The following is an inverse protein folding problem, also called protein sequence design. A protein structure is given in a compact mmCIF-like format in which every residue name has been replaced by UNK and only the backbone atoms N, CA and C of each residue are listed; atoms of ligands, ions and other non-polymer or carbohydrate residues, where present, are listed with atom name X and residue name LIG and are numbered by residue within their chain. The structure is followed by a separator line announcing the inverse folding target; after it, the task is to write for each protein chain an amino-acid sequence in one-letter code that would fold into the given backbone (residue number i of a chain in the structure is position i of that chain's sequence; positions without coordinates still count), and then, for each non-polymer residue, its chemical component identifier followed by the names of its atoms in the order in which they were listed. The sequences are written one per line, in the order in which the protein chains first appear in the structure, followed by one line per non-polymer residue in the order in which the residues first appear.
data_IF_813274472107
#
_entry.id   IF_813274472107
#
_cell.length_a   1.000
_cell.length_b   1.000
_cell.length_c   1.000
_cell.angle_alpha   90.00
_cell.angle_beta   90.00
_cell.angle_gamma   90.00
#
_symmetry.space_group_name_H-M   'P 1'
#
loop_
_entity.id
_entity.type
_entity.pdbx_description
1 polymer ?
#
# COMPACT_ATOMS: atom_id res chain seq x y z
N UNK A 1 -5.86 5.68 5.40
CA UNK A 1 -4.68 6.17 5.47
C UNK A 1 -4.29 6.01 6.78
N UNK A 2 -2.55 5.69 6.72
CA UNK A 2 -2.14 5.34 8.01
C UNK A 2 -0.80 6.02 8.13
N UNK A 3 -0.16 7.11 9.06
CA UNK A 3 0.78 7.69 9.04
C UNK A 3 1.87 7.36 9.78
N UNK A 4 2.89 7.12 10.02
CA UNK A 4 4.01 6.97 10.79
C UNK A 4 4.09 8.31 11.39
N UNK A 5 4.89 8.77 12.70
CA UNK A 5 5.42 9.74 13.15
C UNK A 5 6.87 9.79 12.76
N UNK A 6 7.58 8.52 12.13
CA UNK A 6 8.94 8.63 11.86
C UNK A 6 8.75 9.12 10.32
N UNK A 7 9.68 10.22 10.22
CA UNK A 7 10.03 10.99 8.99
C UNK A 7 11.79 10.37 8.26
N UNK A 8 11.44 9.80 6.91
CA UNK A 8 12.69 9.50 6.28
C UNK A 8 13.21 11.05 5.43
N UNK A 9 14.38 11.28 5.43
CA UNK A 9 14.84 12.13 4.33
C UNK A 9 14.90 11.34 3.33
N UNK A 10 14.48 12.12 2.03
CA UNK A 10 14.33 11.44 0.73
C UNK A 10 15.71 11.58 0.55
N UNK A 11 16.34 11.98 0.90
CA UNK A 11 17.99 12.11 0.36
C UNK A 11 18.84 10.87 1.06
N UNK A 12 18.19 10.57 2.18
CA UNK A 12 18.75 9.24 3.12
C UNK A 12 18.43 7.77 2.24
N UNK A 13 16.76 8.16 1.75
CA UNK A 13 16.37 6.75 0.99
C UNK A 13 17.08 6.68 -0.41
N UNK A 14 17.94 7.92 -0.86
CA UNK A 14 18.21 7.91 -2.25
C UNK A 14 19.39 7.03 -2.43
N UNK A 15 20.02 7.19 -0.76
CA UNK A 15 21.48 6.47 -0.61
C UNK A 15 21.68 5.05 -0.63
N UNK A 16 20.35 4.41 -0.72
CA UNK A 16 20.30 2.80 -0.40
C UNK A 16 20.75 1.89 -1.37
N UNK A 17 21.17 1.25 -1.77
CA UNK A 17 21.71 0.12 -2.68
C UNK A 17 20.44 -0.35 -3.17
N UNK A 18 19.56 -0.12 -3.93
CA UNK A 18 18.08 -0.76 -4.45
C UNK A 18 18.33 -1.53 -5.50
N UNK A 19 19.63 -1.36 -6.69
CA UNK A 19 19.73 -2.05 -8.07
C UNK A 19 19.22 -3.45 -7.87
N UNK A 20 20.29 -4.37 -6.51
CA UNK A 20 20.04 -5.84 -6.66
C UNK A 20 18.49 -5.99 -6.23
N UNK A 21 17.65 -5.24 -5.56
CA UNK A 21 16.57 -5.51 -5.02
C UNK A 21 15.53 -5.47 -5.92
N UNK A 22 15.74 -4.35 -6.15
CA UNK A 22 14.97 -4.10 -7.80
C UNK A 22 14.81 -5.41 -9.39
N UNK A 23 16.23 -5.89 -9.29
CA UNK A 23 16.47 -6.54 -10.31
C UNK A 23 15.87 -8.37 -9.38
N UNK A 24 15.94 -8.75 -8.59
CA UNK A 24 14.97 -9.40 -7.82
C UNK A 24 13.26 -9.11 -7.94
N UNK A 25 13.15 -8.34 -7.86
CA UNK A 25 11.40 -8.09 -8.12
C UNK A 25 10.71 -7.73 -9.30
N UNK A 26 12.03 -7.34 -10.61
CA UNK A 26 11.61 -7.08 -11.82
C UNK A 26 10.28 -7.82 -12.14
N UNK A 27 9.85 -8.80 -12.17
CA UNK A 27 8.80 -9.72 -12.46
C UNK A 27 7.54 -9.55 -11.47
N UNK A 28 7.63 -9.28 -10.48
CA UNK A 28 6.43 -8.50 -9.56
C UNK A 28 5.87 -7.16 -9.49
N UNK A 29 7.27 -6.26 -10.38
CA UNK A 29 7.05 -5.08 -10.31
C UNK A 29 6.07 -4.78 -11.80
N UNK A 30 7.01 -6.11 -12.95
CA UNK A 30 5.79 -6.13 -14.09
C UNK A 30 5.06 -6.71 -14.55
N UNK A 31 4.42 -7.19 -12.75
CA UNK A 31 2.78 -7.75 -13.19
C UNK A 31 2.02 -6.71 -12.12
N UNK A 32 2.78 -5.99 -11.78
CA UNK A 32 2.02 -5.14 -11.03
C UNK A 32 1.34 -4.20 -12.09
N UNK A 33 2.40 -4.01 -12.62
CA UNK A 33 2.27 -2.87 -13.88
C UNK A 33 0.95 -3.26 -14.98
N UNK A 34 1.02 -4.41 -15.43
CA UNK A 34 -0.41 -5.53 -16.50
C UNK A 34 -1.34 -4.95 -15.52
N UNK A 35 -1.52 -5.66 -14.42
CA UNK A 35 -2.78 -5.07 -13.76
C UNK A 35 -3.16 -3.68 -13.01
N UNK A 36 -2.23 -2.47 -12.96
CA UNK A 36 -2.86 -1.67 -13.45
C UNK A 36 -3.31 -0.85 -14.51
N UNK A 37 -2.66 -1.27 -15.66
CA UNK A 37 -2.87 -1.35 -17.00
C UNK A 37 -4.60 -1.95 -17.14
N UNK A 38 -4.84 -3.07 -16.82
CA UNK A 38 -5.63 -3.41 -17.02
C UNK A 38 -6.94 -2.73 -15.91
N UNK A 39 -6.38 -2.82 -14.78
CA UNK A 39 -7.71 -2.06 -13.88
C UNK A 39 -8.19 -0.67 -14.14
N UNK A 40 -7.46 -0.09 -15.13
CA UNK A 40 -7.41 1.24 -15.92
C UNK A 40 -8.16 1.20 -16.87
N UNK A 41 -8.02 0.00 -17.77
CA UNK A 41 -8.81 -0.31 -18.74
C UNK A 41 -10.46 -0.56 -18.54
N UNK A 42 -10.45 -1.48 -17.44
CA UNK A 42 -12.06 -1.90 -17.15
C UNK A 42 -12.47 -1.40 -15.87
N UNK A 43 -11.88 -0.57 -15.60
CA UNK A 43 -12.49 0.46 -14.64
C UNK A 43 -12.44 -0.72 -12.73
N UNK A 44 -11.65 -1.82 -12.84
CA UNK A 44 -11.91 -2.62 -11.82
C UNK A 44 -10.94 -2.14 -10.69
N UNK A 45 -11.44 -1.99 -9.33
CA UNK A 45 -10.33 -1.35 -8.01
C UNK A 45 -9.53 -2.45 -7.64
N UNK A 46 -10.50 -3.99 -8.09
CA UNK A 46 -9.66 -4.98 -7.30
C UNK A 46 -8.27 -5.25 -7.86
N UNK A 47 -8.48 -4.91 -9.21
CA UNK A 47 -7.24 -5.13 -9.92
C UNK A 47 -6.28 -4.16 -9.65
N UNK A 48 -6.49 -2.78 -9.19
CA UNK A 48 -5.76 -1.97 -8.84
C UNK A 48 -5.38 -2.03 -7.13
N UNK A 49 -6.37 -2.29 -6.61
CA UNK A 49 -5.36 -2.72 -5.07
C UNK A 49 -4.70 -4.31 -5.08
N UNK A 50 -4.20 -5.17 -6.11
CA UNK A 50 -3.66 -6.07 -6.46
C UNK A 50 -2.49 -5.41 -6.74
N UNK A 51 -2.49 -4.78 -7.86
CA UNK A 51 -1.63 -4.57 -8.31
C UNK A 51 -0.51 -3.39 -6.92
N UNK A 52 -1.50 -2.59 -6.28
CA UNK A 52 -0.72 -1.95 -5.05
C UNK A 52 -0.32 -2.61 -4.61
N UNK A 53 -0.72 -3.84 -3.41
CA UNK A 53 -0.18 -5.01 -2.98
C UNK A 53 1.15 -5.77 -3.39
N UNK A 54 1.30 -6.15 -4.47
CA UNK A 54 2.54 -6.38 -4.66
C UNK A 54 3.27 -5.61 -5.35
N UNK A 55 3.27 -4.55 -5.64
CA UNK A 55 4.37 -3.12 -5.46
C UNK A 55 4.73 -3.15 -4.16
N UNK A 56 4.03 -2.91 -2.96
CA UNK A 56 3.90 -2.99 -1.56
C UNK A 56 4.60 -4.38 -0.82
N UNK A 57 4.87 -5.22 -1.39
CA UNK A 57 5.26 -6.29 -1.12
C UNK A 57 6.79 -6.29 -1.81
N UNK A 58 7.21 -5.79 -3.06
CA UNK A 58 8.35 -5.55 -3.56
C UNK A 58 9.17 -4.36 -2.86
N UNK A 59 8.11 -3.30 -2.38
CA UNK A 59 9.16 -2.22 -1.75
C UNK A 59 9.55 -2.71 -0.49
N UNK A 60 8.86 -3.82 0.37
CA UNK A 60 8.80 -3.88 1.55
C UNK A 60 10.48 -4.96 1.62
N UNK A 61 10.71 -5.15 0.59
CA UNK A 61 11.79 -6.05 0.36
C UNK A 61 13.03 -4.75 0.68
N UNK A 62 13.06 -4.17 0.29
CA UNK A 62 14.06 -2.75 0.09
C UNK A 62 14.04 -1.88 1.20
N UNK A 63 12.78 -1.73 1.51
CA UNK A 63 12.56 -0.60 2.94
C UNK A 63 11.79 -0.92 3.91
N UNK A 64 11.95 -1.71 4.87
CA UNK A 64 11.00 -2.57 5.60
C UNK A 64 10.14 -1.79 6.21
N UNK A 65 8.73 -1.88 5.81
CA UNK A 65 7.86 -1.27 7.26
C UNK A 65 7.53 -1.98 8.33
N UNK A 66 6.95 -1.01 9.29
CA UNK A 66 6.51 -2.62 10.81
C UNK A 66 5.53 -2.51 10.21
N UNK A 67 5.31 -3.46 11.09
CA UNK A 67 3.85 -4.21 11.17
C UNK A 67 2.99 -4.80 9.49
N UNK A 68 4.23 -4.63 8.73
CA UNK A 68 3.57 -4.71 7.27
C UNK A 68 2.92 -6.07 6.88
N UNK A 69 3.31 -7.19 7.41
CA UNK A 69 2.41 -8.48 8.05
C UNK A 69 0.87 -8.35 8.27
N UNK A 70 1.05 -7.96 9.62
CA UNK A 70 -0.38 -7.43 10.30
C UNK A 70 -1.23 -6.38 9.08
N UNK A 71 -0.63 -5.38 8.10
CA UNK A 71 -1.14 -4.34 7.23
C UNK A 71 -1.80 -5.93 6.45
N UNK A 72 -0.98 -6.65 5.79
CA UNK A 72 -1.18 -7.85 4.73
C UNK A 72 -3.18 -8.80 5.22
N UNK A 73 -2.44 -9.22 7.15
CA UNK A 73 -3.31 -9.59 7.53
C UNK A 73 -4.53 -9.17 7.35
N UNK A 74 -4.72 -7.81 7.87
CA UNK A 74 -6.19 -6.99 7.80
C UNK A 74 -6.80 -6.50 6.06
N UNK A 75 -5.83 -7.09 5.06
CA UNK A 75 -6.44 -6.86 3.91
C UNK A 75 -6.89 -7.89 3.76
N UNK A 76 -6.70 -9.08 4.31
CA UNK A 76 -7.20 -10.21 3.51
C UNK A 76 -8.27 -10.34 4.58
N UNK A 77 -8.37 -10.23 5.81
CA UNK A 77 -9.25 -10.81 7.03
C UNK A 77 -10.65 -9.87 6.72
N UNK A 78 -10.30 -8.48 6.21
CA UNK A 78 -11.25 -7.54 6.27
C UNK A 78 -11.88 -7.32 4.30
N UNK A 79 -11.40 -8.02 3.76
CA UNK A 79 -11.77 -8.59 2.03
C UNK A 79 -11.40 -7.33 1.33
N UNK A 80 -10.29 -6.42 1.84
CA UNK A 80 -9.89 -5.08 0.80
C UNK A 80 -9.12 -5.05 -0.26
N UNK A 81 -9.75 -3.96 -1.14
CA UNK A 81 -9.18 -4.16 -2.27
C UNK A 81 -7.43 -4.52 -2.74
N UNK A 82 -6.39 -4.07 -1.11
CA UNK A 82 -5.61 -4.00 -1.18
C UNK A 82 -4.69 -2.80 -0.16
N UNK A 83 -3.16 -2.90 -0.07
CA UNK A 83 -2.48 -2.41 0.49
C UNK A 83 -1.69 -1.52 -0.25
N UNK A 84 -1.32 -0.22 -0.20
CA UNK A 84 -0.35 0.75 -0.63
C UNK A 84 0.51 1.24 0.07
N UNK A 85 2.03 1.58 -0.29
CA UNK A 85 2.99 2.10 0.77
C UNK A 85 3.64 3.33 -0.30
N UNK A 86 3.58 3.91 0.21
CA UNK A 86 4.19 5.89 0.07
C UNK A 86 5.73 5.37 -0.56
N UNK A 87 6.08 5.90 -1.32
CA UNK A 87 7.66 5.91 -1.26
C UNK A 87 8.96 6.27 -0.29
N UNK A 88 8.93 7.26 0.13
CA UNK A 88 9.45 7.55 1.81
C UNK A 88 8.82 6.15 2.53
N UNK A 89 7.69 5.80 2.63
CA UNK A 89 6.71 5.11 3.21
C UNK A 89 6.70 5.31 5.03
N UNK A 90 6.48 6.95 4.92
CA UNK A 90 6.24 7.25 6.24
C UNK A 90 4.71 7.16 6.12
N UNK A 91 3.73 7.00 4.88
CA UNK A 91 2.13 6.76 4.85
C UNK A 91 2.18 5.08 3.86
N UNK A 92 0.95 4.30 4.60
CA UNK A 92 0.60 3.22 4.05
C UNK A 92 -1.13 3.77 3.52
N UNK A 93 -1.32 3.00 2.96
CA UNK A 93 -2.83 2.79 2.05
C UNK A 93 -3.56 1.82 2.40
N UNK A 94 -4.87 1.91 2.87
CA UNK A 94 -5.53 0.67 2.82
C UNK A 94 -6.70 0.65 2.13
N UNK A 95 -6.84 0.17 0.99
CA UNK A 95 -7.71 0.43 -0.16
C UNK A 95 -9.66 -0.15 0.03
N UNK A 96 -10.22 0.38 0.23
CA UNK A 96 -11.47 -0.27 0.45
C UNK A 96 -12.87 0.54 -0.42
N UNK A 97 -13.93 -0.19 -0.75
CA UNK A 97 -15.29 0.33 -0.40
C UNK A 97 -16.10 0.04 0.31
N UNK A 98 -16.43 1.61 0.72
CA UNK A 98 -16.90 2.00 2.24
C UNK A 98 -18.66 1.17 2.35
N UNK A 99 -19.07 1.08 0.86
CA UNK A 99 -20.85 0.27 0.94
C UNK A 99 -20.38 -1.27 0.98
N UNK A 100 -18.99 -1.62 1.28
CA UNK A 100 -18.79 -2.90 0.88
C UNK A 100 -18.06 -3.78 2.43
N UNK A 101 -16.89 -2.94 2.77
CA UNK A 101 -16.11 -3.22 3.81
C UNK A 101 -16.67 -2.57 4.96
N UNK A 102 -16.16 -3.15 6.02
CA UNK A 102 -16.78 -2.36 7.42
C UNK A 102 -16.31 -1.86 7.86
N UNK A 103 -15.79 -0.11 7.88
CA UNK A 103 -15.23 0.99 8.29
C UNK A 103 -14.82 0.61 9.70
N UNK A 104 -16.16 0.20 10.67
CA UNK A 104 -15.60 0.59 12.23
C UNK A 104 -15.08 -1.04 12.73
N UNK A 105 -15.13 -1.92 12.08
CA UNK A 105 -14.58 -3.45 12.10
C UNK A 105 -13.15 -2.81 11.84
N UNK A 106 -12.91 -2.32 10.92
CA UNK A 106 -11.15 -2.14 10.44
C UNK A 106 -10.37 -0.78 11.38
N UNK A 107 -11.49 0.38 12.13
CA UNK A 107 -10.78 1.13 12.99
C UNK A 107 -11.01 0.11 13.92
N UNK A 108 -11.68 -0.61 14.71
CA UNK A 108 -11.14 -1.10 15.88
C UNK A 108 -9.84 -2.30 16.00
N UNK A 109 -10.09 -2.99 14.38
CA UNK A 109 -9.17 -4.04 14.57
C UNK A 109 -7.42 -3.42 14.28
N UNK A 110 -7.22 -1.85 13.49
CA UNK A 110 -6.05 -1.13 13.85
C UNK A 110 -5.99 -0.60 14.94
N UNK A 111 -6.79 -0.15 16.21
CA UNK A 111 -6.68 0.09 17.65
C UNK A 111 -6.32 -0.74 18.08
N UNK A 112 -6.87 -2.14 17.84
CA UNK A 112 -6.27 -3.17 19.22
C UNK A 112 -4.69 -4.14 18.58
N UNK A 113 -4.49 -3.52 17.38
CA UNK A 113 -2.93 -4.37 16.48
C UNK A 113 -2.12 -3.31 17.28
N UNK A 114 -0.74 -4.13 17.45
CA UNK A 114 0.76 -3.00 16.96
C UNK A 114 1.13 -2.61 15.87
N UNK A 115 0.00 -2.65 14.88
CA UNK A 115 -0.07 -1.37 13.86
C UNK A 115 -0.22 0.18 14.10
N UNK A 116 -1.45 0.34 15.38
CA UNK A 116 -1.48 1.58 16.09
C UNK A 116 -0.19 2.25 16.82
N UNK A 117 0.82 1.55 17.67
CA UNK A 117 2.24 1.63 17.53
C UNK A 117 2.87 2.56 16.42
N UNK A 118 2.72 1.75 15.23
CA UNK A 118 3.64 2.51 14.41
C UNK A 118 2.89 3.14 13.08
N UNK A 119 1.95 3.33 13.18
CA UNK A 119 0.49 3.98 12.55
C UNK A 119 -0.70 4.95 13.15
N UNK A 120 -0.12 5.50 13.96
CA UNK A 120 -1.25 6.25 15.45
C UNK A 120 -1.71 7.16 14.58
N UNK A 121 -1.67 7.67 13.28
CA UNK A 121 -2.89 8.51 12.74
C UNK A 121 -3.22 8.27 11.48
N UNK A 122 -4.47 8.26 11.66
CA UNK A 122 -5.57 7.47 10.77
C UNK A 122 -6.58 8.34 10.31
N UNK A 123 -6.61 8.45 9.11
CA UNK A 123 -7.40 8.95 8.11
C UNK A 123 -7.91 8.52 6.78
N UNK A 124 -9.83 8.52 6.92
CA UNK A 124 -10.46 7.85 6.00
C UNK A 124 -10.53 9.04 5.12
N UNK A 125 -10.30 8.67 3.59
CA UNK A 125 -9.92 9.89 2.63
C UNK A 125 -10.64 9.20 1.83
N UNK A 126 -11.38 10.65 0.46
CA UNK A 126 -11.43 9.78 -0.67
C UNK A 126 -10.54 9.83 -1.88
N UNK A 127 -10.16 8.90 -2.54
CA UNK A 127 -9.41 8.92 -4.14
C UNK A 127 -9.89 9.80 -5.02
N UNK A 128 -9.01 10.75 -4.98
CA UNK A 128 -9.50 11.65 -5.68
C UNK A 128 -8.62 11.59 -7.55
N UNK A 129 -9.62 11.99 -8.36
CA UNK A 129 -9.34 11.62 -9.67
C UNK A 129 -7.88 12.44 -10.45
N UNK A 130 -6.97 12.13 -11.02
CA UNK A 130 -5.64 12.41 -11.23
C UNK A 130 -4.30 11.37 -11.93
N UNK A 131 -3.45 12.29 -12.55
CA UNK A 131 -2.52 11.12 -12.97
C UNK A 131 -2.28 11.26 -14.56
N UNK A 132 -1.46 10.43 -14.78
CA UNK A 132 -1.49 10.01 -16.28
C UNK A 132 -2.75 9.33 -16.81
N UNK A 133 -2.68 9.84 -18.43
CA UNK A 133 -3.32 8.89 -19.41
C UNK A 133 -2.43 8.08 -20.11
N UNK A 134 -3.51 6.35 -19.98
CA UNK A 134 -2.50 5.71 -20.59
C UNK A 134 -2.83 5.39 -22.02
N UNK A 135 -2.08 5.78 -22.74
CA UNK A 135 -2.27 5.37 -24.13
C UNK A 135 -2.04 4.47 -24.72
#
# INVERSE_FOLDING_TARGET
MLESPLTLRTTDYHQLPREPGLLANASRLQLAWEKVQQACHCGNPQLLGEAATISAIASQQLLPKPGFDALLDLVESAGLYGLNVAHSGSVVGLLLDRRRHDVEFLQWRLAESDIAAHWPQQHLLAMVPGGVILQ
#
